data_IF_736798407327
#
_entry.id   IF_736798407327
#
_cell.length_a   1.000
_cell.length_b   1.000
_cell.length_c   1.000
_cell.angle_alpha   90.00
_cell.angle_beta   90.00
_cell.angle_gamma   90.00
#
_symmetry.space_group_name_H-M   'P 1'
#
loop_
_entity.id
_entity.type
_entity.pdbx_description
1 polymer ?
#
# COMPACT_ATOMS: atom_id res chain seq x y z
N UNK A 1 14.23 -7.90 -10.99
CA UNK A 1 15.67 -7.07 -11.06
C UNK A 1 15.62 -5.79 -10.20
N UNK A 2 14.83 -5.44 -9.55
CA UNK A 2 14.95 -3.93 -8.69
C UNK A 2 15.63 -4.30 -7.35
N UNK A 3 15.63 -5.24 -6.81
CA UNK A 3 16.40 -5.46 -5.54
C UNK A 3 18.07 -5.69 -5.37
N UNK A 4 18.88 -5.41 -6.51
CA UNK A 4 19.99 -5.59 -6.76
C UNK A 4 20.75 -3.50 -6.25
N UNK A 5 19.69 -2.99 -7.11
CA UNK A 5 19.78 -1.15 -6.71
C UNK A 5 20.10 -0.81 -5.19
N UNK A 6 18.59 -1.08 -4.47
CA UNK A 6 18.44 -0.81 -2.93
C UNK A 6 20.22 -0.90 -2.30
N UNK A 7 20.84 -2.49 -2.33
CA UNK A 7 21.92 -2.24 -1.70
C UNK A 7 23.23 -1.54 -2.07
N UNK A 8 23.17 -1.63 -3.82
CA UNK A 8 24.05 -0.66 -4.21
C UNK A 8 24.69 0.96 -3.81
N UNK A 9 23.17 1.60 -4.17
CA UNK A 9 22.25 3.00 -3.56
C UNK A 9 22.78 3.04 -2.19
N UNK A 10 23.17 2.19 -0.94
CA UNK A 10 22.85 2.37 0.53
C UNK A 10 24.93 2.18 0.64
N UNK A 11 25.38 1.68 -0.39
CA UNK A 11 27.26 1.85 0.04
C UNK A 11 27.08 2.60 -1.41
N UNK A 12 26.56 3.54 -2.10
CA UNK A 12 26.91 5.05 -2.76
C UNK A 12 26.68 5.71 -1.79
N UNK A 13 25.55 6.14 -0.83
CA UNK A 13 25.23 7.08 -0.01
C UNK A 13 25.85 7.36 1.21
N UNK A 14 26.83 5.54 1.43
CA UNK A 14 27.38 5.92 2.97
C UNK A 14 28.65 6.96 2.61
N UNK A 15 29.09 6.94 1.08
CA UNK A 15 30.50 7.82 0.94
C UNK A 15 30.13 9.37 0.46
N UNK A 16 28.97 9.41 0.39
CA UNK A 16 28.55 10.75 -0.10
C UNK A 16 28.33 11.70 1.45
N UNK A 17 28.68 13.06 1.29
CA UNK A 17 28.86 14.09 2.25
C UNK A 17 27.76 15.28 2.32
N UNK A 18 27.12 15.32 3.37
CA UNK A 18 26.32 16.01 3.54
C UNK A 18 26.90 17.33 3.50
N UNK A 19 25.82 18.48 2.44
CA UNK A 19 26.42 19.99 2.15
C UNK A 19 27.30 19.92 1.27
N UNK A 20 27.94 19.14 0.78
CA UNK A 20 28.86 18.60 -0.62
C UNK A 20 28.07 18.02 -1.49
N UNK A 21 27.32 16.94 -0.95
CA UNK A 21 26.90 16.01 -2.43
C UNK A 21 25.52 15.79 -2.12
N UNK A 22 25.11 16.55 -0.92
CA UNK A 22 23.70 16.72 -1.13
C UNK A 22 23.19 17.49 -0.13
N UNK A 23 22.00 18.02 0.18
CA UNK A 23 21.74 19.02 0.87
C UNK A 23 20.17 18.30 1.73
N UNK A 24 20.12 18.55 2.87
CA UNK A 24 18.90 18.00 3.77
C UNK A 24 18.21 18.84 4.43
N UNK A 25 16.36 18.57 4.24
CA UNK A 25 15.68 19.64 5.01
C UNK A 25 14.83 19.28 5.67
N UNK A 26 15.54 19.10 7.14
CA UNK A 26 14.90 18.77 8.26
C UNK A 26 13.13 19.02 8.57
N UNK A 27 13.38 20.05 8.07
CA UNK A 27 11.76 20.66 8.43
C UNK A 27 10.78 20.32 7.47
N UNK A 28 10.76 19.85 6.04
CA UNK A 28 10.63 19.64 5.03
C UNK A 28 10.50 18.06 4.87
N UNK A 29 11.39 17.71 5.67
CA UNK A 29 12.09 15.96 5.53
C UNK A 29 12.17 15.84 3.65
N UNK A 30 12.85 16.55 3.16
CA UNK A 30 13.30 16.11 1.33
C UNK A 30 15.03 16.15 1.31
N UNK A 31 15.45 16.18 0.14
CA UNK A 31 16.59 15.30 0.50
C UNK A 31 17.07 15.94 -1.44
N UNK A 32 17.65 17.06 -1.62
CA UNK A 32 18.35 17.62 -2.87
C UNK A 32 19.56 17.13 -3.13
N UNK A 33 19.75 16.05 -4.25
CA UNK A 33 20.77 16.01 -4.69
C UNK A 33 21.81 17.80 -5.26
N UNK A 34 22.93 17.74 -4.74
CA UNK A 34 24.13 18.70 -5.55
C UNK A 34 24.71 18.18 -6.84
N UNK A 35 24.96 19.01 -7.78
CA UNK A 35 25.72 18.94 -8.96
C UNK A 35 27.01 17.52 -8.84
N UNK A 36 27.91 18.16 -7.58
CA UNK A 36 28.92 17.43 -7.07
C UNK A 36 28.40 15.70 -7.11
N UNK A 37 27.51 15.81 -5.99
CA UNK A 37 26.91 14.14 -6.08
C UNK A 37 26.66 13.65 -6.84
N UNK A 38 25.71 14.23 -8.36
CA UNK A 38 25.37 13.41 -9.62
C UNK A 38 26.35 13.10 -10.05
N UNK A 39 27.74 13.89 -10.22
CA UNK A 39 28.89 13.28 -11.03
C UNK A 39 29.23 11.82 -9.95
N UNK A 40 29.57 12.03 -8.51
CA UNK A 40 30.00 10.80 -7.43
C UNK A 40 29.07 9.82 -8.01
N UNK A 41 27.58 9.58 -8.17
CA UNK A 41 27.13 8.90 -8.93
C UNK A 41 26.88 8.60 -10.53
N UNK A 42 27.39 9.52 -10.85
CA UNK A 42 27.17 8.92 -12.19
C UNK A 42 28.82 8.42 -12.56
N UNK A 43 29.72 8.50 -12.10
CA UNK A 43 31.08 7.47 -11.97
C UNK A 43 31.14 6.97 -11.69
N UNK A 44 30.65 6.10 -10.02
CA UNK A 44 30.37 5.00 -9.65
C UNK A 44 29.19 4.27 -10.58
N UNK A 45 28.20 4.67 -10.81
CA UNK A 45 27.15 3.53 -11.71
C UNK A 45 28.39 3.17 -13.03
N UNK A 46 29.15 4.23 -13.83
CA UNK A 46 29.50 4.39 -14.88
C UNK A 46 28.38 4.50 -16.43
N UNK A 47 27.88 5.08 -15.67
CA UNK A 47 26.86 6.11 -16.69
C UNK A 47 27.19 7.40 -17.16
N UNK A 48 26.85 8.13 -18.01
CA UNK A 48 27.12 9.57 -18.19
C UNK A 48 25.64 10.35 -18.49
N UNK A 49 24.83 9.84 -17.68
CA UNK A 49 23.91 10.75 -17.56
C UNK A 49 22.52 9.83 -16.43
N UNK A 50 22.54 10.48 -15.19
CA UNK A 50 21.80 10.06 -14.02
C UNK A 50 20.57 10.31 -14.76
N UNK A 51 20.09 11.75 -15.41
CA UNK A 51 18.65 11.97 -16.04
C UNK A 51 18.46 11.90 -17.29
N UNK A 52 18.81 11.00 -17.95
CA UNK A 52 18.53 10.01 -19.08
C UNK A 52 17.80 9.01 -18.83
N UNK A 53 16.78 9.07 -19.29
CA UNK A 53 14.89 8.56 -19.66
C UNK A 53 15.23 6.94 -19.10
N UNK A 54 16.32 6.26 -19.40
CA UNK A 54 16.46 5.12 -19.63
C UNK A 54 16.62 4.77 -18.05
N UNK A 55 17.45 5.89 -16.99
CA UNK A 55 17.59 6.13 -16.16
C UNK A 55 17.00 6.63 -14.89
N UNK A 56 15.84 7.17 -15.16
CA UNK A 56 14.82 7.87 -14.24
C UNK A 56 14.36 6.90 -12.96
N UNK A 57 14.57 5.67 -13.29
CA UNK A 57 14.45 5.02 -11.72
C UNK A 57 15.39 5.29 -10.48
N UNK A 58 16.57 5.39 -10.86
CA UNK A 58 18.01 5.37 -10.41
C UNK A 58 17.80 6.75 -9.42
N UNK A 59 17.02 7.23 -9.97
CA UNK A 59 17.02 8.77 -8.81
C UNK A 59 16.03 8.43 -8.26
N UNK A 60 15.57 7.67 -7.88
CA UNK A 60 14.43 7.16 -7.31
C UNK A 60 15.28 6.29 -5.90
N UNK A 61 15.93 5.15 -6.54
CA UNK A 61 16.96 4.80 -5.70
C UNK A 61 17.61 5.57 -4.77
N UNK A 62 18.17 6.64 -5.66
CA UNK A 62 19.63 7.46 -4.57
C UNK A 62 18.47 7.79 -3.92
N UNK A 63 17.24 8.72 -4.08
CA UNK A 63 16.80 9.93 -3.39
C UNK A 63 16.41 9.22 -2.07
N UNK A 64 15.68 7.99 -2.41
CA UNK A 64 15.11 6.82 -0.79
C UNK A 64 16.45 6.80 -0.27
N UNK A 65 17.47 6.34 -0.81
CA UNK A 65 18.94 5.75 0.08
C UNK A 65 19.31 7.12 0.94
N UNK A 66 19.29 8.40 0.39
CA UNK A 66 19.67 9.16 1.18
C UNK A 66 18.90 10.06 2.08
N UNK A 67 17.16 9.68 1.95
CA UNK A 67 16.54 10.10 2.74
C UNK A 67 16.79 9.12 3.83
N UNK A 68 16.54 7.70 3.96
CA UNK A 68 16.83 6.67 4.70
C UNK A 68 18.08 6.43 5.87
N UNK A 69 19.06 7.35 4.80
CA UNK A 69 20.00 7.51 5.85
C UNK A 69 19.96 8.48 6.77
N UNK A 70 19.77 9.76 6.18
CA UNK A 70 19.48 11.35 6.89
C UNK A 70 18.00 11.81 7.56
N UNK A 71 17.05 11.00 7.68
CA UNK A 71 16.12 11.15 7.84
C UNK A 71 15.26 10.19 8.75
N UNK A 72 16.16 9.30 8.91
CA UNK A 72 15.27 7.69 9.52
C UNK A 72 16.32 7.64 10.29
N UNK A 73 15.83 7.69 11.51
CA UNK A 73 17.28 6.93 12.75
C UNK A 73 16.15 5.63 13.20
N UNK A 74 17.17 4.84 13.25
CA UNK A 74 17.49 3.50 14.36
C UNK A 74 16.91 3.83 15.43
N UNK A 75 16.14 3.22 16.39
CA UNK A 75 15.53 3.34 18.01
C UNK A 75 14.62 4.37 17.62
N UNK A 76 14.47 5.14 17.18
CA UNK A 76 13.94 6.64 16.80
C UNK A 76 12.41 6.44 15.77
N UNK A 77 12.84 6.54 14.86
CA UNK A 77 11.86 5.93 13.13
C UNK A 77 11.09 4.24 13.30
N UNK A 78 12.22 3.72 13.27
CA UNK A 78 12.09 2.93 13.55
C UNK A 78 13.75 1.75 14.04
N UNK A 79 12.51 0.09 14.34
CA UNK A 79 13.87 -0.88 15.16
C UNK A 79 13.96 -1.48 13.97
N UNK A 80 15.24 -2.42 14.14
CA UNK A 80 15.42 -3.97 13.86
C UNK A 80 15.62 -4.98 14.69
N UNK A 81 14.01 -6.14 14.18
CA UNK A 81 14.25 -7.19 15.58
C UNK A 81 13.90 -7.98 14.59
N UNK A 82 14.48 -9.47 14.95
CA UNK A 82 14.50 -10.45 13.63
C UNK A 82 14.95 -10.30 12.33
N UNK A 83 15.87 -9.82 12.10
CA UNK A 83 15.91 -9.25 11.09
C UNK A 83 14.98 -8.53 10.02
N UNK A 84 14.07 -8.21 10.44
CA UNK A 84 13.02 -6.91 9.63
C UNK A 84 13.15 -5.41 10.47
N UNK A 85 12.91 -4.31 9.46
CA UNK A 85 12.74 -3.57 10.08
C UNK A 85 11.07 -3.17 10.67
N UNK A 86 10.64 -2.40 11.59
CA UNK A 86 9.49 -2.32 12.54
C UNK A 86 9.32 -1.02 12.21
N UNK A 87 8.25 -0.25 11.76
CA UNK A 87 8.13 1.04 12.52
C UNK A 87 8.37 1.81 13.99
N UNK A 88 8.17 2.37 14.16
CA UNK A 88 7.90 3.22 15.72
C UNK A 88 7.38 4.07 15.59
N UNK A 89 5.93 3.69 16.11
CA UNK A 89 4.82 4.86 16.23
C UNK A 89 5.76 6.68 16.90
N UNK A 90 5.87 7.80 16.98
CA UNK A 90 6.26 8.65 17.56
C UNK A 90 5.67 9.04 18.78
N UNK A 91 4.49 9.09 18.76
CA UNK A 91 3.52 9.39 20.09
C UNK A 91 3.76 8.30 21.28
N UNK A 92 3.69 7.17 20.74
CA UNK A 92 3.42 5.95 21.62
C UNK A 92 4.88 4.79 22.09
N UNK A 93 5.89 5.09 20.97
CA UNK A 93 7.23 4.33 20.83
C UNK A 93 6.75 3.08 20.71
N UNK A 94 5.36 2.42 20.55
CA UNK A 94 5.29 0.76 20.13
C UNK A 94 5.70 0.63 18.87
N UNK A 95 5.97 -0.42 17.90
CA UNK A 95 6.33 -1.12 16.94
C UNK A 95 4.84 -1.70 16.23
N UNK A 96 4.86 -0.90 14.78
CA UNK A 96 3.78 -0.81 14.37
C UNK A 96 4.03 -1.86 13.17
N UNK A 97 3.83 -3.29 13.91
CA UNK A 97 3.84 -4.48 13.17
C UNK A 97 3.06 -4.48 11.70
N UNK A 98 3.66 -4.80 10.21
CA UNK A 98 2.62 -4.92 9.39
C UNK A 98 2.97 -3.77 8.60
N UNK A 99 2.96 -2.45 9.46
CA UNK A 99 3.54 -1.28 8.14
C UNK A 99 4.61 -1.31 7.41
N UNK A 100 4.74 -0.68 6.33
CA UNK A 100 5.84 -0.23 5.78
C UNK A 100 5.72 0.89 5.41
N UNK A 101 6.94 1.60 4.84
CA UNK A 101 6.93 3.13 4.24
C UNK A 101 6.84 2.46 2.57
N UNK A 102 6.01 3.59 2.11
CA UNK A 102 5.85 3.67 0.38
C UNK A 102 7.09 4.27 -0.17
N UNK A 103 6.91 4.09 -1.34
CA UNK A 103 7.70 4.35 -2.66
C UNK A 103 8.74 4.18 -2.33
N UNK A 104 9.23 2.69 -2.06
CA UNK A 104 10.31 1.99 -1.87
C UNK A 104 11.50 2.39 -0.88
N UNK A 105 11.22 3.39 0.03
CA UNK A 105 11.44 3.90 1.24
C UNK A 105 12.02 2.60 2.13
N UNK A 106 11.24 2.26 2.28
CA UNK A 106 10.99 0.79 3.21
C UNK A 106 12.10 -0.24 3.03
N UNK A 107 12.42 -0.63 1.66
CA UNK A 107 13.75 -1.40 1.00
C UNK A 107 15.11 -0.69 1.14
N UNK A 108 14.81 0.86 1.07
CA UNK A 108 15.93 1.60 1.20
C UNK A 108 16.74 1.26 2.93
N UNK A 109 15.47 1.81 3.40
CA UNK A 109 16.37 0.94 5.31
C UNK A 109 16.53 -0.25 5.28
N UNK A 110 15.82 -1.09 4.57
CA UNK A 110 16.43 -2.81 4.79
C UNK A 110 17.62 -2.78 4.12
N UNK A 111 17.76 -2.37 2.98
CA UNK A 111 19.40 -1.97 2.68
C UNK A 111 20.32 -1.54 3.34
N UNK A 112 19.66 -0.62 4.05
CA UNK A 112 20.90 0.77 5.07
C UNK A 112 21.10 -0.41 6.10
N UNK A 113 20.17 -1.15 6.75
CA UNK A 113 20.53 -1.72 7.82
C UNK A 113 21.01 -3.41 7.81
N UNK A 114 21.42 -3.65 6.09
CA UNK A 114 21.81 -4.88 5.88
C UNK A 114 20.65 -5.80 6.28
N UNK A 115 19.55 -6.03 6.46
CA UNK A 115 18.33 -6.89 6.39
C UNK A 115 18.29 -7.46 4.47
N UNK A 116 17.36 -8.61 5.02
CA UNK A 116 16.77 -9.20 3.63
C UNK A 116 15.68 -7.99 3.70
N UNK A 117 16.15 -7.71 1.82
CA UNK A 117 15.06 -7.08 1.18
C UNK A 117 13.64 -7.71 0.96
N UNK A 118 12.70 -7.15 1.53
CA UNK A 118 11.41 -8.08 0.89
C UNK A 118 10.88 -7.49 0.11
N UNK A 119 9.92 -8.36 -1.56
CA UNK A 119 9.29 -7.55 -1.80
C UNK A 119 8.17 -6.94 -1.72
N UNK A 120 7.97 -5.94 -2.39
CA UNK A 120 6.87 -4.80 -2.32
C UNK A 120 5.81 -5.38 -3.18
N UNK A 121 4.78 -5.33 -3.19
CA UNK A 121 3.19 -5.51 -3.85
C UNK A 121 2.98 -3.95 -4.37
N UNK A 122 3.50 -2.94 -5.33
CA UNK A 122 2.70 -1.91 -5.85
C UNK A 122 1.45 -2.01 -6.57
N UNK A 123 0.66 -0.75 -5.68
CA UNK A 123 -0.94 -1.26 -6.27
C UNK A 123 -0.33 -0.14 -7.52
N UNK A 124 -1.06 -0.54 -8.25
CA UNK A 124 -0.62 0.18 -10.38
C UNK A 124 -1.90 1.00 -10.49
N UNK A 125 -2.88 0.60 -10.10
CA UNK A 125 -4.17 0.83 -10.36
C UNK A 125 -5.17 0.60 -8.98
N UNK A 126 -6.52 1.59 -9.06
CA UNK A 126 -7.05 1.29 -7.78
C UNK A 126 -8.50 2.27 -8.49
N UNK A 127 -9.60 1.05 -8.47
CA UNK A 127 -10.88 1.73 -8.37
C UNK A 127 -12.00 0.98 -7.49
N UNK A 128 -13.17 1.74 -7.19
CA UNK A 128 -14.10 1.52 -6.27
C UNK A 128 -15.05 0.89 -7.28
N UNK A 129 -16.27 -0.26 -6.89
CA UNK A 129 -17.03 -0.64 -7.41
C UNK A 129 -17.83 0.22 -8.26
N UNK A 130 -18.24 0.87 -7.25
CA UNK A 130 -18.86 2.30 -7.30
C UNK A 130 -18.28 3.50 -8.44
N UNK A 131 -17.25 3.81 -7.83
CA UNK A 131 -16.56 4.69 -8.90
C UNK A 131 -16.62 3.91 -10.62
N UNK A 132 -16.24 2.94 -10.83
CA UNK A 132 -16.36 2.55 -11.91
C UNK A 132 -17.40 1.92 -12.59
N UNK A 133 -18.40 1.74 -11.69
CA UNK A 133 -20.21 1.56 -12.65
C UNK A 133 -20.59 3.22 -12.85
N UNK A 134 -20.50 3.98 -12.55
CA UNK A 134 -20.45 5.32 -12.42
C UNK A 134 -20.15 6.08 -13.99
N UNK A 135 -18.91 5.20 -14.52
CA UNK A 135 -18.59 6.00 -15.62
C UNK A 135 -19.41 5.37 -16.77
N UNK A 136 -20.33 4.22 -17.05
CA UNK A 136 -21.30 4.28 -18.01
C UNK A 136 -22.19 5.31 -18.53
N UNK A 137 -22.28 5.42 -19.61
CA UNK A 137 -23.83 6.19 -19.66
C UNK A 137 -24.69 6.26 -19.38
N UNK A 138 -25.18 4.34 -19.62
CA UNK A 138 -26.37 3.80 -18.80
C UNK A 138 -26.07 2.74 -17.87
N UNK A 139 -26.39 2.35 -17.11
CA UNK A 139 -26.74 1.36 -16.09
C UNK A 139 -27.76 1.20 -15.80
N UNK A 140 -27.49 -0.56 -15.75
CA UNK A 140 -29.11 -0.90 -15.02
C UNK A 140 -28.25 -2.61 -14.43
N UNK A 141 -29.64 -3.17 -13.76
CA UNK A 141 -29.02 -3.98 -12.67
C UNK A 141 -30.22 -5.41 -12.81
N UNK A 142 -30.05 -6.26 -12.00
CA UNK A 142 -31.15 -7.57 -12.36
C UNK A 142 -30.51 -8.23 -10.82
N UNK A 143 -31.76 -8.45 -9.71
CA UNK A 143 -31.36 -9.19 -8.72
C UNK A 143 -32.72 -9.76 -8.32
N UNK A 144 -32.97 -10.46 -7.94
CA UNK A 144 -34.38 -11.19 -6.73
C UNK A 144 -34.42 -10.38 -5.35
N UNK A 145 -33.49 -9.72 -5.18
CA UNK A 145 -33.19 -9.11 -3.50
C UNK A 145 -32.89 -7.86 -3.40
N UNK A 146 -33.48 -6.86 -4.31
CA UNK A 146 -33.36 -5.21 -4.41
C UNK A 146 -33.74 -4.56 -3.94
N UNK A 147 -35.53 -4.88 -3.48
CA UNK A 147 -36.06 -3.77 -2.82
C UNK A 147 -35.42 -3.41 -1.66
N UNK A 148 -34.97 -4.20 -0.30
CA UNK A 148 -34.54 -3.59 0.38
C UNK A 148 -33.64 -2.50 0.86
N UNK A 149 -33.03 -2.27 -0.77
CA UNK A 149 -31.53 -1.45 -0.68
C UNK A 149 -31.78 -0.92 -1.64
N UNK A 150 -32.88 -0.28 -2.25
CA UNK A 150 -33.44 0.27 -3.11
C UNK A 150 -32.27 2.17 -2.56
N UNK A 151 -33.17 2.64 -1.39
CA UNK A 151 -32.25 3.61 -1.16
C UNK A 151 -30.46 3.54 -1.52
N UNK A 152 -29.62 2.70 -0.74
CA UNK A 152 -28.21 2.49 -1.43
C UNK A 152 -27.86 2.30 -3.16
N UNK A 153 -28.93 1.58 -3.91
CA UNK A 153 -29.04 1.79 -5.16
C UNK A 153 -28.91 2.90 -5.52
N UNK A 154 -30.11 4.01 -5.14
CA UNK A 154 -30.63 5.35 -5.74
C UNK A 154 -29.54 6.38 -5.16
N UNK A 155 -29.09 6.63 -3.98
CA UNK A 155 -27.74 7.21 -3.39
C UNK A 155 -27.10 7.55 -4.40
N UNK A 156 -26.36 5.78 -4.46
CA UNK A 156 -24.78 5.64 -4.98
C UNK A 156 -24.91 5.47 -6.78
N UNK A 157 -25.54 5.03 -7.28
CA UNK A 157 -25.73 4.41 -8.77
C UNK A 157 -27.28 5.54 -9.34
N UNK A 158 -28.14 6.15 -8.73
CA UNK A 158 -29.19 6.70 -9.74
C UNK A 158 -30.36 6.15 -9.94
N UNK A 159 -29.69 4.38 -9.47
CA UNK A 159 -31.02 3.43 -10.18
C UNK A 159 -32.34 3.48 -9.27
N UNK A 160 -33.46 3.16 -10.07
CA UNK A 160 -34.68 2.98 -9.74
C UNK A 160 -34.67 1.30 -9.28
N UNK A 161 -35.61 0.92 -8.55
CA UNK A 161 -35.50 -0.79 -8.23
C UNK A 161 -37.15 -0.45 -8.96
N UNK A 162 -37.02 -1.48 -9.49
CA UNK A 162 -38.47 -2.14 -10.00
C UNK A 162 -38.70 -3.49 -9.36
N UNK A 163 -39.80 -4.04 -8.96
CA UNK A 163 -39.96 -5.56 -8.70
C UNK A 163 -41.01 -5.84 -9.82
N UNK A 164 -40.39 -6.74 -10.45
CA UNK A 164 -41.45 -7.59 -11.55
C UNK A 164 -42.10 -9.12 -10.90
N UNK A 165 -43.36 -9.14 -11.25
CA UNK A 165 -44.00 -10.26 -10.51
C UNK A 165 -43.66 -11.39 -10.81
N UNK A 166 -43.45 -12.82 -10.42
CA UNK A 166 -42.82 -13.96 -10.60
C UNK A 166 -44.25 -14.39 -11.57
N UNK A 167 -43.45 -15.62 -12.64
CA UNK A 167 -44.41 -15.99 -13.54
C UNK A 167 -44.74 -16.87 -13.13
N UNK A 168 -44.97 -17.85 -11.99
CA UNK A 168 -46.04 -18.11 -10.99
C UNK A 168 -46.14 -17.85 -10.11
N UNK A 169 -47.18 -17.99 -8.94
CA UNK A 169 -47.54 -17.99 -7.83
C UNK A 169 -46.03 -19.28 -7.23
N UNK A 170 -45.46 -18.44 -5.86
CA UNK A 170 -44.94 -18.95 -5.23
C UNK A 170 -45.44 -19.98 -4.18
N UNK A 171 -44.54 -20.99 -4.13
CA UNK A 171 -45.17 -22.21 -3.28
C UNK A 171 -44.30 -22.54 -2.01
N UNK A 172 -43.00 -22.00 -1.66
CA UNK A 172 -42.50 -22.04 -0.87
C UNK A 172 -42.80 -21.73 0.42
N UNK A 173 -42.59 -22.64 1.25
CA UNK A 173 -42.66 -22.25 2.61
C UNK A 173 -41.94 -21.94 3.81
N UNK A 174 -41.49 -20.36 4.00
CA UNK A 174 -40.79 -19.39 4.78
C UNK A 174 -40.98 -20.02 6.14
N UNK A 175 -40.31 -21.30 6.53
CA UNK A 175 -40.82 -21.35 8.12
C UNK A 175 -39.34 -20.04 9.16
N UNK A 176 -40.49 -19.15 10.18
CA UNK A 176 -39.96 -18.95 11.39
C UNK A 176 -38.09 -19.23 11.85
N UNK A 177 -37.44 -18.26 12.05
CA UNK A 177 -35.73 -18.45 12.39
C UNK A 177 -35.77 -18.80 13.93
N UNK A 178 -35.49 -19.84 14.26
CA UNK A 178 -35.44 -20.49 15.22
C UNK A 178 -33.51 -20.14 16.10
N UNK A 179 -33.92 -19.48 17.58
CA UNK A 179 -33.07 -18.44 18.13
C UNK A 179 -32.67 -19.81 19.10
N UNK A 180 -31.20 -20.08 19.08
CA UNK A 180 -30.91 -21.05 20.32
C UNK A 180 -29.84 -19.67 20.98
N UNK A 181 -29.31 -20.15 22.44
CA UNK A 181 -28.79 -19.98 23.38
C UNK A 181 -26.92 -19.65 23.16
N UNK A 182 -26.39 -21.33 22.55
CA UNK A 182 -25.01 -21.35 22.13
C UNK A 182 -25.01 -21.82 20.93
N UNK A 183 -24.33 -21.15 19.99
CA UNK A 183 -23.59 -22.33 19.28
C UNK A 183 -23.55 -23.34 18.64
N UNK A 184 -23.61 -24.34 19.44
CA UNK A 184 -23.42 -26.22 19.91
C UNK A 184 -24.73 -26.62 20.22
N UNK A 185 -25.58 -25.86 20.88
CA UNK A 185 -27.20 -26.10 20.96
C UNK A 185 -27.72 -25.93 19.18
N UNK A 186 -27.12 -24.66 18.47
CA UNK A 186 -27.65 -24.49 17.42
C UNK A 186 -27.19 -25.80 16.32
N UNK A 187 -26.11 -25.83 16.10
CA UNK A 187 -25.69 -26.87 15.55
C UNK A 187 -26.30 -28.04 15.68
N UNK A 188 -26.49 -28.85 17.00
CA UNK A 188 -27.02 -29.76 17.53
C UNK A 188 -28.24 -29.95 16.40
N UNK A 189 -29.36 -29.20 17.22
CA UNK A 189 -30.85 -28.77 16.13
C UNK A 189 -30.67 -29.00 14.46
N UNK A 190 -29.59 -28.09 14.06
CA UNK A 190 -29.34 -27.93 12.53
C UNK A 190 -29.23 -29.99 12.63
N UNK A 191 -28.34 -30.68 12.90
CA UNK A 191 -28.04 -31.76 12.85
C UNK A 191 -29.39 -32.92 13.40
N UNK A 192 -30.12 -32.68 13.86
CA UNK A 192 -31.33 -33.28 13.75
C UNK A 192 -32.64 -33.39 13.47
N UNK A 193 -32.34 -32.10 12.36
CA UNK A 193 -34.02 -31.79 11.41
C UNK A 193 -33.49 -32.33 10.09
#
# INVERSE_FOLDING_TARGET
>A
ENKQWYPEFAKIVSRLERDVDYEVDEKKRTVSVLGHGITVVEERLGIENLYESANTPLIGYLNNAIKAKELFHRDKDYVVVGGEVLIVDEHTGRTLAGRRYNEGLHQALEAKEHVEIKDEYQTLATITLQNYFRMYDKLAGMTGTAETEEGEFFEIYGLEVSVVPTNRPIAREDRQDLVYKTRREKYNAIVDE
#
